data_IF_620276812493
#
_entry.id   IF_620276812493
#
_cell.length_a   1.000
_cell.length_b   1.000
_cell.length_c   1.000
_cell.angle_alpha   90.00
_cell.angle_beta   90.00
_cell.angle_gamma   90.00
#
_symmetry.space_group_name_H-M   'P 1'
#
loop_
_entity.id
_entity.type
_entity.pdbx_description
1 polymer ?
#
# COMPACT_ATOMS: atom_id res chain seq x y z
N UNK A 1 -6.27 -7.07 -10.20
CA UNK A 1 -7.54 -8.25 -9.86
C UNK A 1 -8.66 -7.47 -8.91
N UNK A 2 -8.32 -7.15 -7.71
CA UNK A 2 -10.16 -7.02 -6.89
C UNK A 2 -10.36 -5.67 -6.88
N UNK A 3 -9.59 -4.35 -7.58
CA UNK A 3 -9.94 -3.09 -8.18
C UNK A 3 -10.51 -3.45 -9.85
N UNK A 4 -10.23 -4.26 -10.30
CA UNK A 4 -10.34 -4.90 -11.76
C UNK A 4 -11.69 -5.55 -11.84
N UNK A 5 -12.04 -6.12 -10.51
CA UNK A 5 -13.30 -7.07 -10.57
C UNK A 5 -14.65 -5.61 -10.10
N UNK A 6 -13.91 -4.98 -10.03
CA UNK A 6 -15.00 -3.68 -9.46
C UNK A 6 -15.02 -2.20 -9.83
N UNK A 7 -14.39 -2.89 -11.72
CA UNK A 7 -14.53 -1.78 -12.62
C UNK A 7 -13.75 -0.57 -11.96
N UNK A 8 -12.47 -0.84 -11.43
CA UNK A 8 -12.06 0.90 -10.61
C UNK A 8 -10.31 0.50 -11.45
N UNK A 9 -10.62 -0.08 -12.49
CA UNK A 9 -9.16 0.38 -13.11
C UNK A 9 -8.90 1.27 -14.36
N UNK A 10 -9.87 2.22 -14.19
CA UNK A 10 -9.23 3.66 -14.32
C UNK A 10 -8.74 4.64 -13.57
N UNK A 11 -9.06 3.96 -12.08
CA UNK A 11 -8.77 5.02 -10.98
C UNK A 11 -7.51 4.77 -10.41
N UNK A 12 -6.99 3.43 -10.50
CA UNK A 12 -6.23 2.73 -9.34
C UNK A 12 -4.56 3.38 -10.19
N UNK A 13 -3.66 3.72 -8.78
CA UNK A 13 -2.30 4.01 -9.38
C UNK A 13 -1.40 2.35 -9.51
N UNK A 14 -0.71 2.64 -10.58
CA UNK A 14 0.72 1.51 -11.17
C UNK A 14 0.94 0.93 -9.78
N UNK A 15 1.95 1.94 -8.69
CA UNK A 15 2.20 1.33 -7.80
C UNK A 15 1.33 0.84 -6.29
N UNK A 16 1.26 -0.03 -5.55
CA UNK A 16 0.85 -0.28 -4.65
C UNK A 16 1.29 -0.46 -2.83
N UNK A 17 2.32 0.16 -3.11
CA UNK A 17 3.17 -0.03 -1.86
C UNK A 17 4.80 -0.01 -2.17
N UNK A 18 5.22 0.31 -0.88
CA UNK A 18 6.80 0.42 -0.91
C UNK A 18 7.20 -0.13 0.41
N UNK A 19 8.55 0.20 0.70
CA UNK A 19 8.93 -0.13 1.76
C UNK A 19 9.39 0.59 2.35
N UNK A 20 9.45 0.93 4.31
CA UNK A 20 9.85 1.95 4.82
C UNK A 20 10.72 1.86 6.28
N UNK A 21 11.00 3.04 6.66
CA UNK A 21 11.89 2.48 7.62
C UNK A 21 12.70 4.09 7.67
N UNK A 22 14.08 4.25 8.73
CA UNK A 22 14.46 5.35 9.39
C UNK A 22 14.99 6.11 7.57
N UNK A 23 14.43 6.85 7.42
CA UNK A 23 14.73 7.85 5.90
C UNK A 23 14.33 9.43 6.29
N UNK A 24 15.64 10.22 5.28
CA UNK A 24 15.42 11.17 5.07
C UNK A 24 15.00 12.65 4.56
N UNK A 25 14.62 13.29 4.35
CA UNK A 25 14.68 14.33 3.41
C UNK A 25 15.29 14.26 2.27
N UNK A 26 14.86 14.14 1.13
CA UNK A 26 13.07 14.32 0.28
C UNK A 26 12.24 13.26 0.81
N UNK A 27 12.71 12.20 1.08
CA UNK A 27 11.94 10.85 0.84
C UNK A 27 11.91 10.02 2.11
N UNK A 28 10.38 9.74 2.04
CA UNK A 28 10.47 8.44 3.67
C UNK A 28 10.65 6.96 3.07
N UNK A 29 10.32 7.10 1.61
CA UNK A 29 9.56 5.75 0.68
C UNK A 29 11.85 5.38 0.44
N UNK A 30 11.25 4.31 1.13
CA UNK A 30 12.62 2.70 0.51
C UNK A 30 12.09 1.94 -0.30
N UNK A 31 13.10 0.91 -0.68
CA UNK A 31 13.15 -0.20 -2.07
C UNK A 31 12.88 -1.24 -0.64
N UNK A 32 11.66 -2.46 -1.61
CA UNK A 32 11.35 -2.45 -3.35
C UNK A 32 10.13 -1.58 -2.93
N UNK A 33 9.67 -1.02 -4.21
CA UNK A 33 8.48 -0.67 -4.68
C UNK A 33 7.44 -2.18 -4.83
N UNK A 34 5.93 -1.78 -4.80
CA UNK A 34 5.38 -2.66 -5.03
C UNK A 34 4.60 -2.34 -6.65
N UNK A 35 4.88 -2.84 -7.42
CA UNK A 35 4.25 -2.89 -9.02
C UNK A 35 4.40 -4.46 -9.48
N UNK A 36 3.32 -4.76 -10.56
CA UNK A 36 3.34 -6.35 -11.14
C UNK A 36 4.91 -6.27 -12.13
N UNK A 37 5.34 -7.35 -11.31
CA UNK A 37 6.39 -8.40 -12.62
C UNK A 37 7.74 -7.42 -11.31
N UNK A 38 7.88 -7.25 -10.06
CA UNK A 38 9.06 -6.90 -9.46
C UNK A 38 9.31 -7.78 -9.17
N UNK A 39 10.94 -8.46 -9.39
CA UNK A 39 11.26 -9.52 -8.95
C UNK A 39 11.73 -9.81 -8.15
N UNK A 40 11.87 -8.56 -6.61
CA UNK A 40 12.28 -8.55 -5.09
C UNK A 40 10.99 -9.35 -4.21
N UNK A 41 11.77 -10.09 -3.78
CA UNK A 41 10.80 -11.25 -2.44
C UNK A 41 10.60 -10.20 -1.49
N UNK A 42 9.14 -10.98 -0.90
CA UNK A 42 8.94 -9.98 0.15
C UNK A 42 9.65 -11.16 1.63
N UNK A 43 10.36 -10.97 2.29
CA UNK A 43 10.86 -11.34 2.99
C UNK A 43 10.69 -11.08 4.52
N UNK A 44 10.96 -12.30 5.36
CA UNK A 44 11.00 -11.68 6.46
C UNK A 44 11.50 -10.55 7.36
N UNK A 45 11.09 -9.80 8.33
CA UNK A 45 11.96 -8.33 9.09
C UNK A 45 12.19 -7.65 8.20
N UNK A 46 11.18 -7.31 7.20
CA UNK A 46 10.83 -6.02 6.05
C UNK A 46 9.78 -5.44 6.93
N UNK A 47 9.55 -4.14 6.69
CA UNK A 47 8.66 -2.76 7.23
C UNK A 47 8.02 -2.55 5.77
N UNK A 48 6.93 -2.64 5.61
CA UNK A 48 6.12 -2.52 4.19
C UNK A 48 5.05 -1.83 3.77
N UNK A 49 5.03 -0.64 3.44
CA UNK A 49 3.91 0.08 3.33
C UNK A 49 2.98 0.21 1.83
N UNK A 50 1.44 -1.24 2.59
CA UNK A 50 0.86 -0.93 1.21
C UNK A 50 0.00 -0.55 1.71
N UNK A 51 -0.34 0.52 0.01
CA UNK A 51 -0.95 1.31 -0.34
C UNK A 51 -2.29 1.25 -1.35
N UNK A 52 -3.84 0.49 -1.81
CA UNK A 52 -4.57 0.62 -2.41
C UNK A 52 -4.90 2.13 -2.84
N UNK A 53 -4.64 2.98 -3.87
CA UNK A 53 -5.28 4.37 -4.17
C UNK A 53 -5.52 4.05 -5.23
N UNK A 54 -6.83 4.60 -5.56
CA UNK A 54 -7.99 5.26 -6.57
C UNK A 54 -8.23 6.58 -6.41
N UNK A 55 -8.16 6.94 -7.61
CA UNK A 55 -8.45 8.66 -7.72
C UNK A 55 -9.09 8.62 -8.88
N UNK A 56 -10.30 9.47 -8.73
CA UNK A 56 -11.36 9.72 -9.80
C UNK A 56 -11.72 10.81 -9.80
N UNK A 57 -11.15 11.46 -11.44
CA UNK A 57 -11.15 12.86 -11.45
C UNK A 57 -12.34 13.02 -12.00
N UNK A 58 -13.22 12.55 -12.20
CA UNK A 58 -14.76 12.68 -13.11
C UNK A 58 -15.33 13.41 -11.78
N UNK A 59 -15.27 12.68 -10.45
CA UNK A 59 -16.23 13.04 -9.35
C UNK A 59 -15.41 13.86 -8.61
N UNK A 60 -13.79 13.75 -8.64
CA UNK A 60 -13.16 15.09 -7.47
C UNK A 60 -12.86 14.25 -6.48
N UNK A 61 -13.13 12.54 -6.87
CA UNK A 61 -12.80 11.70 -5.44
C UNK A 61 -11.42 11.04 -5.28
N UNK A 62 -11.13 10.67 -4.20
CA UNK A 62 -9.96 10.18 -3.54
C UNK A 62 -10.41 9.11 -2.58
N UNK A 63 -10.18 7.63 -2.35
CA UNK A 63 -9.50 6.72 -1.40
C UNK A 63 -8.27 6.09 -1.37
N UNK A 64 -7.91 6.25 -0.15
CA UNK A 64 -6.69 5.07 0.26
C UNK A 64 -7.11 4.15 0.93
N UNK A 65 -6.28 2.85 1.23
CA UNK A 65 -6.36 2.13 1.93
C UNK A 65 -4.77 1.81 2.11
N UNK A 66 -4.75 2.09 3.35
CA UNK A 66 -2.73 2.13 3.48
C UNK A 66 -2.69 1.53 4.65
N UNK A 67 -1.52 0.70 4.80
CA UNK A 67 -1.24 0.04 6.30
C UNK A 67 0.42 -0.17 6.26
N UNK A 68 1.23 -0.29 7.49
CA UNK A 68 2.25 -0.75 7.24
C UNK A 68 1.89 -1.86 8.12
N UNK A 69 3.10 -2.51 7.74
CA UNK A 69 3.18 -4.21 8.19
C UNK A 69 4.66 -4.51 8.48
N UNK A 70 5.00 -4.73 9.91
CA UNK A 70 6.28 -6.11 9.68
C UNK A 70 6.02 -7.49 9.43
N UNK A 71 6.74 -7.99 8.17
CA UNK A 71 6.70 -9.33 7.38
C UNK A 71 7.27 -10.38 8.58
N UNK A 72 7.04 -11.36 8.70
CA UNK A 72 7.72 -12.22 9.53
C UNK A 72 7.68 -13.53 8.86
N UNK A 73 7.88 -14.67 9.24
CA UNK A 73 8.04 -15.91 8.82
C UNK A 73 6.46 -16.39 8.70
N UNK A 74 5.47 -16.01 9.33
CA UNK A 74 4.02 -16.24 8.94
C UNK A 74 3.25 -14.97 8.70
N UNK A 75 2.23 -14.82 9.32
CA UNK A 75 1.62 -13.47 8.88
C UNK A 75 2.10 -12.02 9.64
N UNK A 76 1.96 -11.46 8.76
CA UNK A 76 2.29 -9.89 8.48
C UNK A 76 1.70 -9.23 9.88
N UNK A 77 2.44 -8.71 10.94
CA UNK A 77 2.17 -8.21 11.99
C UNK A 77 1.59 -6.41 11.65
N UNK A 78 0.49 -6.27 11.64
CA UNK A 78 -0.32 -4.58 11.51
C UNK A 78 0.70 -3.55 12.31
N UNK A 79 1.18 -2.45 12.03
CA UNK A 79 2.16 -1.23 13.13
C UNK A 79 1.26 -0.35 12.81
N UNK A 80 0.16 -0.27 12.10
CA UNK A 80 -1.18 0.54 12.34
C UNK A 80 -1.98 0.45 13.45
N UNK A 81 -2.32 1.60 14.30
CA UNK A 81 -3.41 1.88 15.41
C UNK A 81 -4.95 1.33 14.78
N UNK A 82 -5.39 2.08 13.53
CA UNK A 82 -6.68 1.84 12.67
C UNK A 82 -6.63 0.43 12.21
N UNK A 83 -7.95 -0.11 12.39
CA UNK A 83 -8.12 -0.78 11.67
C UNK A 83 -8.28 -0.85 9.54
N UNK A 84 -9.12 -1.57 8.79
CA UNK A 84 -8.93 -1.36 7.67
C UNK A 84 -10.26 -0.49 7.13
N UNK A 85 -11.15 -0.30 7.98
CA UNK A 85 -12.64 -0.14 7.97
C UNK A 85 -12.69 1.20 7.34
N UNK A 86 -13.82 1.63 7.01
CA UNK A 86 -13.87 3.18 6.84
C UNK A 86 -14.38 3.70 8.04
N UNK A 87 -13.67 4.66 8.49
CA UNK A 87 -14.20 5.49 10.19
C UNK A 87 -15.00 6.21 9.40
N UNK A 88 -15.80 5.98 10.02
CA UNK A 88 -17.25 6.68 10.17
C UNK A 88 -17.20 8.09 11.22
N UNK A 89 -17.75 9.37 11.10
CA UNK A 89 -17.85 9.96 12.40
C UNK A 89 -19.66 10.55 12.43
#
# INVERSE_FOLDING_TARGET
RTLEAHNLTKHRLNACGYSVGARFTPSWMDMPMFYQGNPEPIAPNMTLFAHMIIMDSETETAMTLGRTYLTTESAPKPLSRHDLDLIVQ
#
